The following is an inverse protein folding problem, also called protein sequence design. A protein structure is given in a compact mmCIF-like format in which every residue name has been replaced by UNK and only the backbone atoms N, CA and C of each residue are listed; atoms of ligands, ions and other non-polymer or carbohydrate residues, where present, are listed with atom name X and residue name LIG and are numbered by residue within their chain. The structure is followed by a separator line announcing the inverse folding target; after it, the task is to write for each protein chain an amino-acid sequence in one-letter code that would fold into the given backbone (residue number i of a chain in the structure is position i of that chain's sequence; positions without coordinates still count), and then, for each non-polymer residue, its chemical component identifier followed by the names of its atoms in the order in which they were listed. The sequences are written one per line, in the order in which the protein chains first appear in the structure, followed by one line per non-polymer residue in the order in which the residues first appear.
data_IF_873185866356
#
_entry.id   IF_873185866356
#
_cell.length_a   1.000
_cell.length_b   1.000
_cell.length_c   1.000
_cell.angle_alpha   90.00
_cell.angle_beta   90.00
_cell.angle_gamma   90.00
#
_symmetry.space_group_name_H-M   'P 1'
#
loop_
_entity.id
_entity.type
_entity.pdbx_description
1 polymer ?
#
# COMPACT_ATOMS: atom_id res chain seq x y z
N UNK A 1 36.28 67.25 6.87
CA UNK A 1 37.00 65.56 6.64
C UNK A 1 35.66 65.11 6.75
N UNK A 2 34.84 64.38 5.04
CA UNK A 2 34.28 63.65 4.94
C UNK A 2 34.52 62.21 5.35
N UNK A 3 33.78 61.54 5.98
CA UNK A 3 34.38 60.30 6.74
C UNK A 3 32.73 59.56 5.73
N UNK A 4 32.75 58.27 5.36
CA UNK A 4 31.84 57.75 4.88
C UNK A 4 31.27 56.32 5.39
N UNK A 5 30.09 56.63 6.08
CA UNK A 5 29.51 55.72 6.79
C UNK A 5 28.77 55.00 5.66
N UNK A 6 29.65 53.80 5.54
CA UNK A 6 29.20 52.64 4.70
C UNK A 6 28.36 51.55 5.85
N UNK A 7 26.87 51.66 5.45
CA UNK A 7 25.62 51.27 6.04
C UNK A 7 25.74 49.22 4.73
N UNK A 8 26.30 48.50 5.17
CA UNK A 8 25.62 47.83 5.01
C UNK A 8 24.84 47.13 4.65
N UNK A 9 23.86 47.32 2.88
CA UNK A 9 22.77 46.64 2.44
C UNK A 9 22.15 45.44 3.20
N UNK A 10 21.25 45.17 4.17
CA UNK A 10 20.68 44.60 4.87
C UNK A 10 19.82 43.21 3.73
N UNK A 11 19.93 43.80 3.04
CA UNK A 11 19.58 42.63 1.62
C UNK A 11 20.74 41.31 1.14
N UNK A 12 21.84 41.33 1.61
CA UNK A 12 22.42 40.74 1.14
C UNK A 12 22.49 39.37 2.05
N UNK A 13 21.88 39.71 3.46
CA UNK A 13 21.18 38.82 4.19
C UNK A 13 19.93 37.91 4.36
N UNK A 14 19.00 38.59 3.48
CA UNK A 14 18.33 38.50 3.33
C UNK A 14 18.07 37.24 1.47
N UNK A 15 18.68 37.07 0.93
CA UNK A 15 18.61 36.76 -0.51
C UNK A 15 19.04 35.07 -0.12
N UNK A 16 19.90 34.75 0.66
CA UNK A 16 20.07 33.54 1.20
C UNK A 16 19.07 32.51 2.33
N UNK A 17 18.26 33.62 2.71
CA UNK A 17 17.12 32.91 3.91
C UNK A 17 16.11 32.87 2.83
N UNK A 18 16.12 32.62 2.08
CA UNK A 18 14.90 31.94 1.47
C UNK A 18 14.49 30.54 2.07
N UNK A 19 13.31 31.00 2.68
CA UNK A 19 12.89 29.30 3.18
C UNK A 19 12.26 28.47 2.24
N UNK A 20 13.25 27.54 2.63
CA UNK A 20 13.12 26.16 1.39
C UNK A 20 11.77 26.14 1.44
N UNK A 21 10.99 26.47 0.44
CA UNK A 21 9.40 26.20 0.05
C UNK A 21 9.18 24.90 0.64
N UNK A 22 8.44 24.78 1.49
CA UNK A 22 8.22 23.19 1.75
C UNK A 22 7.07 22.84 0.82
N UNK A 23 8.18 21.91 -0.60
CA UNK A 23 7.17 21.49 -1.18
C UNK A 23 5.81 21.18 -0.77
N UNK A 24 4.64 21.57 -0.36
CA UNK A 24 3.78 20.60 -0.46
C UNK A 24 3.87 19.80 -1.37
N UNK A 25 4.06 18.54 -0.80
CA UNK A 25 4.03 17.22 -1.59
C UNK A 25 2.67 17.35 -2.02
N UNK A 26 2.17 17.37 -3.12
CA UNK A 26 0.83 17.22 -3.20
C UNK A 26 0.71 15.99 -2.60
N UNK A 27 -0.56 15.86 -2.14
CA UNK A 27 -1.16 14.07 -1.02
C UNK A 27 -1.34 13.66 -2.57
N UNK A 28 -0.82 12.68 -2.95
CA UNK A 28 -0.64 11.70 -4.06
C UNK A 28 -1.77 11.04 -3.09
N UNK A 29 -3.12 10.90 -2.96
CA UNK A 29 -4.33 10.33 -2.50
C UNK A 29 -3.61 9.17 -1.89
N UNK A 30 -3.20 9.13 -0.82
CA UNK A 30 -2.76 8.32 -0.17
C UNK A 30 -3.47 6.68 -0.10
N UNK A 31 -3.47 5.56 -1.08
CA UNK A 31 -4.43 4.69 -1.14
C UNK A 31 -3.74 4.06 0.48
N UNK A 32 -5.16 4.12 1.41
CA UNK A 32 -5.17 3.87 2.48
C UNK A 32 -4.78 2.30 2.26
N UNK A 33 -4.40 1.75 3.58
CA UNK A 33 -3.64 0.47 4.14
C UNK A 33 -5.26 -0.23 3.77
N UNK A 34 -6.17 0.13 4.84
CA UNK A 34 -7.79 -0.57 4.19
C UNK A 34 -8.55 -0.85 3.09
N UNK A 35 -8.08 0.46 1.63
CA UNK A 35 -8.58 0.19 0.56
C UNK A 35 -7.84 -0.55 0.02
N UNK A 36 -6.17 -0.59 0.14
CA UNK A 36 -4.91 -1.91 0.02
C UNK A 36 -6.18 -3.00 0.31
N UNK A 37 -5.62 -3.24 1.62
CA UNK A 37 -6.32 -4.84 2.23
C UNK A 37 -7.41 -4.95 1.46
N UNK A 38 -8.73 -4.03 1.08
CA UNK A 38 -10.13 -4.47 0.72
C UNK A 38 -9.65 -4.99 -0.58
N UNK A 39 -8.49 -4.36 -1.35
CA UNK A 39 -8.45 -4.62 -3.01
C UNK A 39 -7.61 -6.17 -2.94
N UNK A 40 -6.68 -6.64 -2.00
CA UNK A 40 -5.82 -8.04 -2.30
C UNK A 40 -6.53 -8.98 -1.88
N UNK A 41 -7.77 -8.56 -0.71
CA UNK A 41 -8.74 -9.24 -0.42
C UNK A 41 -9.79 -10.03 -1.44
N UNK A 42 -10.02 -8.46 -2.65
CA UNK A 42 -11.02 -8.79 -3.41
C UNK A 42 -10.10 -9.49 -4.80
N UNK A 43 -8.94 -9.54 -4.71
CA UNK A 43 -7.77 -10.24 -5.33
C UNK A 43 -7.92 -12.04 -5.24
N UNK A 44 -8.16 -12.11 -3.61
CA UNK A 44 -8.02 -13.83 -3.37
C UNK A 44 -9.66 -14.12 -3.90
N UNK A 45 -10.74 -13.39 -3.91
CA UNK A 45 -12.49 -13.47 -4.14
C UNK A 45 -12.12 -14.01 -5.97
N UNK A 46 -11.41 -13.79 -6.33
CA UNK A 46 -11.48 -13.61 -7.77
C UNK A 46 -10.66 -14.82 -8.44
N UNK A 47 -9.48 -15.27 -7.79
CA UNK A 47 -8.92 -16.35 -7.73
C UNK A 47 -9.42 -17.39 -7.31
N UNK A 48 -10.60 -17.30 -6.35
CA UNK A 48 -11.58 -18.46 -6.17
C UNK A 48 -11.82 -18.99 -6.96
N UNK A 49 -12.83 -17.70 -7.36
CA UNK A 49 -13.87 -17.62 -8.52
C UNK A 49 -13.64 -18.13 -10.11
N UNK A 50 -11.89 -17.80 -10.35
CA UNK A 50 -11.07 -18.41 -11.22
C UNK A 50 -10.80 -19.95 -11.21
N UNK A 51 -10.40 -20.14 -10.14
CA UNK A 51 -10.67 -21.63 -9.92
C UNK A 51 -11.77 -22.39 -10.01
N UNK A 52 -13.01 -22.13 -9.69
CA UNK A 52 -14.36 -22.72 -9.64
C UNK A 52 -14.80 -22.58 -11.15
N UNK A 53 -14.15 -21.52 -11.93
CA UNK A 53 -14.71 -21.43 -13.38
C UNK A 53 -13.61 -22.28 -14.26
N UNK A 54 -12.40 -22.71 -13.69
CA UNK A 54 -11.63 -23.55 -14.55
C UNK A 54 -11.97 -25.02 -14.48
N UNK A 55 -12.45 -25.22 -13.14
CA UNK A 55 -12.84 -26.58 -12.60
C UNK A 55 -13.85 -26.90 -13.45
N UNK A 56 -15.15 -26.09 -13.75
CA UNK A 56 -16.20 -26.35 -14.23
C UNK A 56 -16.01 -26.49 -15.46
N UNK A 57 -15.02 -25.40 -16.30
CA UNK A 57 -14.83 -25.95 -18.04
C UNK A 57 -13.81 -26.91 -17.77
N UNK A 58 -13.17 -27.51 -17.20
CA UNK A 58 -12.54 -28.59 -17.27
C UNK A 58 -13.82 -29.99 -16.93
N UNK A 59 -14.50 -29.91 -16.56
CA UNK A 59 -15.68 -31.10 -16.15
C UNK A 59 -16.42 -30.94 -17.93
N UNK A 60 -16.10 -30.08 -18.41
CA UNK A 60 -17.28 -29.82 -19.87
C UNK A 60 -15.93 -30.12 -20.61
N UNK A 61 -14.30 -30.30 -20.42
CA UNK A 61 -13.59 -30.59 -22.03
C UNK A 61 -13.13 -29.35 -22.61
N UNK A 62 -13.50 -28.42 -21.67
CA UNK A 62 -13.04 -26.87 -22.80
C UNK A 62 -11.54 -26.71 -22.09
N UNK A 63 -11.42 -27.28 -21.25
CA UNK A 63 -9.78 -27.17 -20.39
C UNK A 63 -8.65 -27.97 -19.80
N UNK A 64 -7.59 -28.03 -19.39
CA UNK A 64 -6.58 -29.24 -19.18
C UNK A 64 -6.53 -29.06 -17.50
N UNK A 65 -6.44 -30.38 -17.20
CA UNK A 65 -6.53 -30.70 -15.63
C UNK A 65 -5.35 -30.27 -15.01
N UNK A 66 -4.14 -29.96 -15.76
CA UNK A 66 -3.43 -29.34 -15.12
C UNK A 66 -3.42 -28.07 -15.05
N UNK A 67 -4.26 -26.99 -15.61
CA UNK A 67 -4.53 -25.58 -15.91
C UNK A 67 -5.46 -25.46 -14.37
N UNK A 68 -6.63 -26.39 -14.30
CA UNK A 68 -7.58 -26.12 -13.71
C UNK A 68 -7.05 -26.59 -12.09
N UNK A 69 -5.70 -27.62 -11.73
CA UNK A 69 -5.20 -28.02 -10.27
C UNK A 69 -4.05 -26.68 -10.35
N UNK A 70 -3.42 -25.69 -11.09
CA UNK A 70 -2.87 -24.67 -10.94
C UNK A 70 -3.94 -23.72 -10.40
N UNK A 71 -5.04 -23.39 -10.98
CA UNK A 71 -5.40 -22.10 -10.54
C UNK A 71 -6.27 -22.73 -8.85
N UNK A 72 -6.68 -23.57 -8.96
CA UNK A 72 -6.93 -24.07 -7.61
C UNK A 72 -5.87 -24.21 -6.07
N UNK A 73 -4.47 -24.64 -6.81
CA UNK A 73 -3.70 -24.30 -5.75
C UNK A 73 -3.10 -23.16 -5.35
N UNK A 74 -3.37 -22.04 -6.85
CA UNK A 74 -3.24 -20.31 -6.78
C UNK A 74 -4.28 -20.15 -5.54
N UNK A 75 -5.32 -20.20 -5.31
CA UNK A 75 -6.79 -20.16 -4.68
C UNK A 75 -6.30 -20.38 -3.51
N UNK A 76 -6.26 -21.72 -3.27
CA UNK A 76 -5.77 -21.91 -2.03
C UNK A 76 -4.95 -21.15 -1.19
N UNK A 77 -3.38 -21.25 -1.72
CA UNK A 77 -2.10 -20.79 -1.47
C UNK A 77 -2.64 -19.00 -1.33
N UNK A 78 -3.28 -18.51 -1.87
CA UNK A 78 -3.56 -17.23 -1.68
C UNK A 78 -4.86 -17.24 -0.26
N UNK A 79 -5.90 -17.53 -0.25
CA UNK A 79 -6.94 -17.72 0.84
C UNK A 79 -5.93 -18.01 2.51
N UNK A 80 -4.94 -18.98 1.99
CA UNK A 80 -4.18 -18.92 3.01
C UNK A 80 -3.31 -18.21 3.80
N UNK A 81 -2.70 -17.43 2.69
CA UNK A 81 -1.92 -16.20 3.14
C UNK A 81 -2.90 -14.81 3.48
N UNK A 82 -4.11 -14.62 3.10
CA UNK A 82 -4.99 -13.55 3.31
C UNK A 82 -5.36 -13.86 4.87
N UNK A 83 -5.52 -15.54 5.51
CA UNK A 83 -5.61 -15.65 6.84
C UNK A 83 -4.57 -15.50 7.85
N UNK A 84 -3.65 -15.95 7.20
CA UNK A 84 -2.30 -15.74 8.02
C UNK A 84 -2.21 -13.96 8.09
N UNK A 85 -2.25 -12.93 7.52
CA UNK A 85 -2.50 -11.59 7.47
C UNK A 85 -3.71 -11.23 8.90
N UNK A 86 -4.87 -11.96 8.06
CA UNK A 86 -5.89 -11.40 9.15
C UNK A 86 -5.07 -11.68 10.76
N UNK A 87 -4.79 -12.76 11.54
CA UNK A 87 -4.04 -13.39 12.06
C UNK A 87 -3.20 -12.06 12.75
N UNK A 88 -2.21 -11.44 11.88
CA UNK A 88 -1.52 -10.82 11.99
C UNK A 88 -1.98 -9.22 12.48
N UNK A 89 -2.58 -8.80 11.68
CA UNK A 89 -3.72 -7.80 12.33
C UNK A 89 -4.42 -8.06 13.80
N UNK A 90 -4.97 -9.08 13.79
CA UNK A 90 -5.65 -9.16 15.16
C UNK A 90 -4.70 -8.78 15.95
N UNK A 91 -3.61 -9.84 16.19
CA UNK A 91 -2.76 -9.58 17.10
C UNK A 91 -1.73 -8.78 17.67
N UNK A 92 -1.59 -7.93 16.60
CA UNK A 92 -1.18 -6.10 16.28
C UNK A 92 -2.15 -5.44 16.98
N UNK A 93 -3.23 -5.26 16.90
CA UNK A 93 -4.36 -4.59 17.55
C UNK A 93 -4.11 -5.19 19.34
N UNK A 94 -4.35 -6.10 19.25
CA UNK A 94 -4.42 -6.87 20.76
C UNK A 94 -3.02 -6.38 21.75
N UNK A 95 -1.86 -6.39 20.67
CA UNK A 95 -0.97 -6.00 21.40
C UNK A 95 -0.45 -5.15 21.50
N UNK A 96 -1.03 -3.58 20.84
CA UNK A 96 -1.15 -2.15 21.12
C UNK A 96 -2.08 -2.25 22.50
N UNK A 97 -3.26 -2.66 22.64
CA UNK A 97 -4.04 -2.84 23.44
C UNK A 97 -3.45 -3.33 24.78
N UNK A 98 -2.47 -4.05 24.78
CA UNK A 98 -1.67 -4.59 26.04
C UNK A 98 -0.46 -3.57 26.33
N UNK A 99 -0.19 -2.84 25.83
CA UNK A 99 0.97 -2.09 25.66
C UNK A 99 0.59 -0.56 26.57
N UNK A 100 -0.86 -0.37 26.79
CA UNK A 100 -1.53 0.71 27.20
C UNK A 100 -1.96 0.51 28.36
N UNK A 101 -1.50 -0.74 29.52
CA UNK A 101 -2.19 -1.05 30.58
C UNK A 101 -0.80 -0.66 31.70
#
# INVERSE_FOLDING_TARGET
MKINSFVPDTKIFTDGLKPKQFVNIEEEPSVGFGDLLKKELSKVNDKQLEAEGSAISFIKGDMDLHQTLVATEEARLSLELAVQIRNKLVNAYEEFNKMQV
#
